data_IF_337696804315
#
_entry.id   IF_337696804315
#
_cell.length_a   1.000
_cell.length_b   1.000
_cell.length_c   1.000
_cell.angle_alpha   90.00
_cell.angle_beta   90.00
_cell.angle_gamma   90.00
#
_symmetry.space_group_name_H-M   'P 1'
#
loop_
_entity.id
_entity.type
_entity.pdbx_description
1 polymer ?
#
# COMPACT_ATOMS: atom_id res chain seq x y z
N UNK A 1 -9.44 -22.58 -7.08
CA UNK A 1 -10.68 -22.17 -7.54
C UNK A 1 -10.32 -20.77 -6.88
N UNK A 2 -11.16 -19.75 -6.93
CA UNK A 2 -10.67 -18.26 -7.06
C UNK A 2 -11.96 -18.21 -6.18
N UNK A 3 -11.52 -17.55 -4.88
CA UNK A 3 -12.25 -17.10 -4.04
C UNK A 3 -12.70 -15.36 -4.81
N UNK A 4 -14.52 -15.29 -4.79
CA UNK A 4 -15.49 -14.40 -4.80
C UNK A 4 -14.70 -13.33 -4.24
N UNK A 5 -14.38 -11.95 -4.97
CA UNK A 5 -14.08 -11.00 -4.41
C UNK A 5 -15.33 -9.97 -4.38
N UNK A 6 -15.42 -8.78 -3.36
CA UNK A 6 -16.02 -7.42 -2.92
C UNK A 6 -15.56 -6.12 -2.88
N UNK A 7 -15.20 -5.53 -4.43
CA UNK A 7 -14.82 -4.64 -4.68
C UNK A 7 -15.48 -2.75 -4.99
N UNK A 8 -15.37 -2.21 -3.74
CA UNK A 8 -15.78 -0.72 -4.05
C UNK A 8 -15.04 -0.62 -5.10
N UNK A 9 -15.88 0.59 -5.76
CA UNK A 9 -15.23 1.92 -6.47
C UNK A 9 -15.35 3.40 -6.07
N UNK A 10 -14.33 3.88 -6.18
CA UNK A 10 -14.29 5.05 -6.27
C UNK A 10 -13.85 5.97 -7.30
N UNK A 11 -14.39 6.67 -7.97
CA UNK A 11 -13.99 7.62 -9.04
C UNK A 11 -13.53 9.20 -8.58
N UNK A 12 -12.11 9.25 -9.07
CA UNK A 12 -11.45 10.51 -8.97
C UNK A 12 -11.62 11.51 -9.73
N UNK A 13 -12.49 12.46 -9.67
CA UNK A 13 -12.76 13.61 -10.63
C UNK A 13 -12.72 15.21 -10.28
N UNK A 14 -11.87 15.80 -10.38
CA UNK A 14 -11.53 16.84 -10.03
C UNK A 14 -10.78 17.44 -7.84
N UNK A 15 -10.39 15.70 -7.27
CA UNK A 15 -9.71 15.75 -6.43
C UNK A 15 -10.95 15.63 -5.00
N UNK A 16 -11.64 14.97 -6.25
CA UNK A 16 -13.27 14.91 -5.50
C UNK A 16 -13.86 13.25 -5.56
N UNK A 17 -14.12 12.73 -4.91
CA UNK A 17 -14.99 11.40 -5.36
C UNK A 17 -16.59 11.30 -5.84
N UNK A 18 -17.06 11.35 -6.97
CA UNK A 18 -18.08 10.95 -7.84
C UNK A 18 -18.89 9.75 -8.05
N UNK A 19 -20.09 9.83 -8.02
CA UNK A 19 -20.68 8.82 -7.94
C UNK A 19 -20.19 7.28 -9.54
N UNK A 20 -19.63 7.88 -10.16
CA UNK A 20 -19.35 6.91 -11.47
C UNK A 20 -18.81 7.06 -12.64
N UNK A 21 -18.41 6.78 -13.46
CA UNK A 21 -17.44 6.88 -14.82
C UNK A 21 -18.22 8.25 -15.36
N UNK A 22 -20.04 7.88 -15.23
CA UNK A 22 -20.40 8.88 -16.54
C UNK A 22 -21.17 10.12 -15.06
N UNK A 23 -21.80 10.00 -13.90
CA UNK A 23 -22.22 10.25 -13.07
C UNK A 23 -21.29 11.19 -12.16
N UNK A 24 -21.32 12.00 -12.85
CA UNK A 24 -20.10 13.57 -11.79
C UNK A 24 -20.77 13.85 -10.40
N UNK A 25 -21.74 13.41 -9.70
CA UNK A 25 -22.39 13.73 -8.88
C UNK A 25 -21.14 13.32 -8.02
N UNK A 26 -21.21 14.46 -6.79
CA UNK A 26 -19.93 14.43 -5.67
C UNK A 26 -20.71 13.61 -4.26
N UNK A 27 -19.78 12.34 -4.28
CA UNK A 27 -20.22 11.54 -3.30
C UNK A 27 -19.12 11.65 -1.67
N UNK A 28 -18.10 11.88 -2.18
CA UNK A 28 -17.26 12.38 -0.89
C UNK A 28 -16.17 13.85 -1.55
N UNK A 29 -16.38 14.46 -0.50
CA UNK A 29 -14.87 15.61 -0.86
C UNK A 29 -13.61 15.67 -0.35
N UNK A 30 -13.57 14.20 0.36
CA UNK A 30 -12.35 13.54 1.04
C UNK A 30 -12.12 11.69 0.66
N UNK A 31 -11.63 11.82 -1.22
CA UNK A 31 -11.61 10.32 -1.68
C UNK A 31 -10.83 9.51 -0.39
N UNK A 32 -9.67 9.58 0.31
CA UNK A 32 -9.09 9.19 0.89
C UNK A 32 -9.39 8.44 2.46
N UNK A 33 -10.39 9.45 3.13
CA UNK A 33 -11.01 8.98 4.17
C UNK A 33 -12.58 7.95 3.63
N UNK A 34 -12.96 8.06 2.22
CA UNK A 34 -13.77 7.59 1.81
C UNK A 34 -13.28 5.90 1.54
N UNK A 35 -11.85 5.82 0.91
CA UNK A 35 -11.38 4.83 0.70
C UNK A 35 -10.91 3.94 2.16
N UNK A 36 -10.49 4.95 3.19
CA UNK A 36 -10.05 3.83 4.84
C UNK A 36 -11.63 3.39 5.05
N UNK A 37 -12.87 4.07 4.54
CA UNK A 37 -14.12 3.58 5.40
C UNK A 37 -14.28 2.51 4.53
N UNK A 38 -13.80 2.39 3.00
CA UNK A 38 -14.05 0.88 2.34
C UNK A 38 -13.03 -0.12 3.12
N UNK A 39 -12.37 0.11 3.55
CA UNK A 39 -11.20 -0.87 3.65
C UNK A 39 -11.44 -1.38 4.99
N UNK A 40 -12.27 -0.42 5.94
CA UNK A 40 -12.55 -0.94 7.72
C UNK A 40 -13.69 -1.79 7.21
N UNK A 41 -14.55 -1.81 6.37
CA UNK A 41 -16.06 -2.95 6.16
C UNK A 41 -15.61 -4.15 5.08
N UNK A 42 -14.65 -4.98 5.59
CA UNK A 42 -14.12 -6.36 4.89
C UNK A 42 -13.75 -5.88 3.63
N UNK A 43 -14.29 -5.36 2.74
CA UNK A 43 -13.96 -5.15 1.09
C UNK A 43 -12.65 -6.34 0.66
N UNK A 44 -12.63 -6.62 -0.67
CA UNK A 44 -11.33 -7.20 -0.62
C UNK A 44 -10.14 -6.39 -1.59
N UNK A 45 -10.55 -5.24 -1.63
CA UNK A 45 -9.64 -4.05 -2.93
C UNK A 45 -10.21 -3.31 -3.04
N UNK A 46 -9.79 -2.29 -3.38
CA UNK A 46 -10.59 -0.57 -4.02
C UNK A 46 -10.46 -0.77 -5.16
N UNK A 47 -11.19 -0.03 -6.03
CA UNK A 47 -10.90 -0.15 -7.69
C UNK A 47 -10.75 1.85 -6.96
N UNK A 48 -9.74 2.25 -7.71
CA UNK A 48 -9.89 3.91 -7.99
C UNK A 48 -9.82 4.29 -9.24
N UNK A 49 -10.69 4.91 -10.00
CA UNK A 49 -10.69 5.58 -11.49
C UNK A 49 -10.35 6.78 -11.38
N UNK A 50 -9.15 7.30 -12.08
CA UNK A 50 -8.95 8.28 -12.75
C UNK A 50 -9.56 8.32 -13.66
N UNK A 51 -10.44 10.15 -13.39
CA UNK A 51 -11.62 10.55 -14.43
C UNK A 51 -10.83 11.42 -14.89
N UNK A 52 -9.41 11.85 -14.88
CA UNK A 52 -8.94 13.40 -15.45
C UNK A 52 -8.88 13.38 -17.07
N UNK A 53 -9.24 14.71 -17.19
CA UNK A 53 -8.79 14.40 -18.57
C UNK A 53 -7.10 15.37 -19.22
N UNK A 54 -6.75 15.57 -18.42
CA UNK A 54 -5.50 16.57 -18.76
C UNK A 54 -4.41 15.83 -17.98
N UNK A 55 -3.03 16.03 -18.39
CA UNK A 55 -2.15 15.17 -17.69
C UNK A 55 -1.69 16.05 -16.51
N UNK A 56 -1.84 17.03 -15.98
CA UNK A 56 -1.79 17.79 -14.74
C UNK A 56 -3.02 17.34 -14.23
N UNK A 57 -3.79 16.98 -14.88
CA UNK A 57 -5.00 16.59 -13.37
C UNK A 57 -5.01 15.00 -12.74
N UNK A 58 -3.95 14.45 -14.31
CA UNK A 58 -3.88 12.89 -13.62
C UNK A 58 -2.42 13.13 -12.67
N UNK A 59 -1.51 13.87 -12.71
CA UNK A 59 -0.47 14.00 -11.58
C UNK A 59 -1.48 14.37 -10.25
N UNK A 60 -2.24 15.33 -10.15
CA UNK A 60 -2.65 15.20 -9.15
C UNK A 60 -3.59 14.50 -8.19
N UNK A 61 -4.23 13.76 -9.52
CA UNK A 61 -4.88 12.33 -9.00
C UNK A 61 -3.91 11.15 -8.65
N UNK A 62 -2.72 11.22 -9.30
CA UNK A 62 -1.75 10.29 -8.96
C UNK A 62 -1.45 10.68 -7.41
N UNK A 63 -1.33 11.20 -7.15
CA UNK A 63 -1.06 12.02 -5.42
C UNK A 63 -1.28 11.74 -4.35
N UNK A 64 -3.38 11.63 -4.96
CA UNK A 64 -4.56 11.33 -4.34
C UNK A 64 -4.53 9.95 -4.03
N UNK A 65 -4.25 8.65 -5.43
CA UNK A 65 -3.73 7.17 -5.15
C UNK A 65 -2.64 7.26 -4.09
N UNK A 66 -1.58 8.01 -4.20
CA UNK A 66 -0.60 7.43 -3.34
C UNK A 66 -0.50 7.68 -2.16
N UNK A 67 -1.77 8.78 -1.87
CA UNK A 67 -2.38 8.79 -0.17
C UNK A 67 -3.39 7.76 0.18
N UNK A 68 -4.22 7.71 -0.44
CA UNK A 68 -5.22 6.20 -0.34
C UNK A 68 -4.17 5.10 -0.56
N UNK A 69 -3.57 4.49 -1.33
CA UNK A 69 -2.84 3.26 -1.14
C UNK A 69 -1.92 3.26 -0.06
N UNK A 70 -1.63 4.26 0.73
CA UNK A 70 -0.84 4.22 2.44
C UNK A 70 -1.85 4.26 3.14
N UNK A 71 -2.95 4.87 2.90
CA UNK A 71 -3.88 5.00 4.22
C UNK A 71 -4.62 3.57 4.16
N UNK A 72 -4.55 2.37 3.16
CA UNK A 72 -5.88 1.26 3.02
C UNK A 72 -4.98 0.29 3.80
N UNK A 73 -5.51 -0.53 3.69
CA UNK A 73 -5.48 -2.11 4.36
C UNK A 73 -5.45 -2.93 3.22
N UNK A 74 -6.16 -2.99 2.21
CA UNK A 74 -6.82 -3.65 1.32
C UNK A 74 -6.30 -3.06 0.00
N UNK A 75 -6.08 -4.27 -1.29
CA UNK A 75 -5.65 -3.53 -2.06
C UNK A 75 -6.02 -2.76 -3.43
N UNK A 76 -5.12 -2.17 -3.46
CA UNK A 76 -5.87 -0.84 -4.30
C UNK A 76 -5.84 -1.24 -5.87
N UNK A 77 -6.56 -1.10 -6.87
CA UNK A 77 -6.89 -1.57 -8.28
C UNK A 77 -6.69 0.09 -9.01
N UNK A 78 -5.75 0.32 -9.55
CA UNK A 78 -5.95 2.10 -10.25
C UNK A 78 -6.75 1.76 -11.50
N UNK A 79 -7.43 2.41 -12.27
CA UNK A 79 -8.30 2.20 -13.41
C UNK A 79 -7.88 3.85 -13.92
N UNK A 80 -8.46 3.73 -15.15
CA UNK A 80 -8.88 5.37 -16.38
C UNK A 80 -7.20 6.04 -16.50
N UNK A 81 -7.33 6.75 -17.42
CA UNK A 81 -6.17 7.91 -17.88
C UNK A 81 -4.89 7.24 -18.13
N UNK A 82 -5.14 5.78 -18.69
CA UNK A 82 -3.98 5.45 -19.66
C UNK A 82 -4.00 5.48 -20.96
N UNK A 83 -2.85 6.00 -21.34
CA UNK A 83 -2.57 6.65 -22.29
C UNK A 83 -1.28 5.80 -22.88
N UNK A 84 -0.13 5.58 -22.07
CA UNK A 84 1.06 4.97 -22.33
C UNK A 84 1.45 4.04 -21.13
N UNK A 85 2.78 3.19 -21.30
CA UNK A 85 3.31 2.31 -20.42
C UNK A 85 3.66 3.83 -19.56
N UNK A 86 3.85 5.09 -19.26
CA UNK A 86 4.77 5.75 -18.01
C UNK A 86 3.34 5.80 -17.11
N UNK A 87 1.85 5.80 -17.86
CA UNK A 87 0.79 5.86 -16.93
C UNK A 87 0.30 4.82 -16.07
N UNK A 88 0.56 3.25 -16.69
CA UNK A 88 0.59 2.53 -15.31
C UNK A 88 2.01 2.31 -14.72
N UNK A 89 3.18 2.91 -14.96
CA UNK A 89 4.02 2.68 -14.21
C UNK A 89 3.40 3.75 -12.97
N UNK A 90 2.92 4.75 -12.94
CA UNK A 90 2.37 6.10 -11.85
C UNK A 90 1.74 5.48 -11.23
N UNK A 91 0.80 4.50 -11.95
CA UNK A 91 -0.11 3.98 -10.83
C UNK A 91 0.52 3.00 -9.87
N UNK A 92 1.21 1.80 -10.18
CA UNK A 92 1.97 0.81 -10.09
C UNK A 92 2.75 1.58 -8.98
N UNK A 93 3.16 2.70 -9.21
CA UNK A 93 4.99 2.95 -8.22
C UNK A 93 3.70 4.29 -7.17
N UNK A 94 2.73 4.36 -7.19
CA UNK A 94 2.08 5.10 -6.33
C UNK A 94 1.51 4.56 -5.45
N UNK A 95 1.74 2.99 -5.51
CA UNK A 95 1.53 1.87 -4.34
C UNK A 95 -0.31 0.94 -4.58
N UNK A 96 -0.27 1.16 -6.72
CA UNK A 96 -1.58 0.34 -6.69
C UNK A 96 -1.29 -0.89 -6.80
N UNK A 97 -1.58 -1.86 -6.05
CA UNK A 97 -1.45 -3.52 -6.55
C UNK A 97 -1.07 -3.87 -7.69
N UNK A 98 -2.41 -3.35 -8.75
CA UNK A 98 -2.66 -3.58 -10.29
C UNK A 98 -3.33 -2.47 -10.81
N UNK A 99 -2.87 -2.29 -12.26
CA UNK A 99 -3.46 -0.78 -13.23
C UNK A 99 -4.43 -2.15 -14.08
N UNK A 100 -5.41 -1.35 -15.04
CA UNK A 100 -6.72 -1.83 -15.14
C UNK A 100 -6.45 -1.23 -17.26
N UNK A 101 -6.21 -1.90 -17.91
CA UNK A 101 -5.93 -1.21 -19.02
C UNK A 101 -7.40 -1.53 -19.72
N UNK A 102 -7.64 -0.01 -20.46
CA UNK A 102 -9.39 -0.03 -21.36
C UNK A 102 -9.41 -0.40 -23.00
N UNK A 103 -9.81 -2.14 -22.98
CA UNK A 103 -9.72 -2.35 -24.15
C UNK A 103 -10.73 -2.32 -25.01
N UNK A 104 -11.37 -1.13 -24.69
CA UNK A 104 -12.12 -0.18 -25.86
C UNK A 104 -11.23 1.11 -26.59
N UNK A 105 -10.21 1.27 -25.74
CA UNK A 105 -9.07 1.80 -26.27
C UNK A 105 -8.09 0.83 -27.07
N UNK A 106 -7.99 1.24 -28.16
CA UNK A 106 -6.77 0.74 -29.16
C UNK A 106 -5.59 0.48 -28.68
N UNK A 107 -5.06 1.45 -28.14
CA UNK A 107 -3.25 1.88 -27.18
C UNK A 107 -3.33 1.34 -26.28
N UNK A 108 -4.37 0.49 -25.44
CA UNK A 108 -4.14 0.13 -24.14
C UNK A 108 -4.04 -0.98 -24.88
N UNK A 109 -4.71 -2.15 -25.73
CA UNK A 109 -4.38 -3.17 -26.12
C UNK A 109 -3.40 -3.55 -26.78
N UNK A 110 -2.61 -2.16 -27.17
CA UNK A 110 -0.93 -2.08 -28.14
C UNK A 110 -0.16 -2.35 -27.05
N UNK A 111 -0.22 -1.62 -26.02
CA UNK A 111 0.75 -1.57 -24.62
C UNK A 111 0.86 -2.87 -24.03
N UNK A 112 0.02 -3.59 -24.08
CA UNK A 112 -0.69 -4.67 -22.73
C UNK A 112 0.71 -5.62 -23.00
N UNK A 113 1.22 -5.82 -23.97
CA UNK A 113 2.32 -7.24 -23.54
C UNK A 113 3.70 -6.30 -23.19
N UNK A 114 3.82 -5.26 -23.75
CA UNK A 114 5.03 -4.52 -22.96
C UNK A 114 4.96 -4.27 -21.62
N UNK A 115 3.80 -4.10 -21.55
CA UNK A 115 3.46 -3.00 -19.68
C UNK A 115 3.14 -4.85 -19.11
N UNK A 116 2.95 -5.83 -19.35
CA UNK A 116 3.35 -6.96 -19.07
C UNK A 116 4.09 -7.79 -18.83
N UNK A 117 5.37 -7.90 -19.51
CA UNK A 117 6.71 -8.08 -19.69
C UNK A 117 7.47 -7.45 -19.13
N UNK A 118 7.24 -6.04 -18.54
CA UNK A 118 7.84 -5.63 -17.79
C UNK A 118 7.55 -5.32 -16.06
N UNK A 119 5.82 -5.22 -15.70
CA UNK A 119 5.79 -5.41 -14.67
C UNK A 119 5.33 -6.63 -13.93
N UNK A 120 4.77 -7.73 -14.90
CA UNK A 120 4.23 -9.02 -14.63
C UNK A 120 2.53 -8.90 -15.18
N UNK A 121 1.89 -10.49 -15.94
CA UNK A 121 0.78 -10.64 -15.93
C UNK A 121 -0.20 -9.97 -14.43
N UNK A 122 0.27 -10.72 -13.87
CA UNK A 122 -0.59 -10.55 -12.05
C UNK A 122 -0.76 -9.10 -11.97
N UNK A 123 -0.37 -8.08 -12.78
CA UNK A 123 -0.33 -6.53 -12.07
C UNK A 123 -1.27 -6.02 -13.24
N UNK A 124 -2.12 -6.67 -13.83
CA UNK A 124 -2.62 -6.23 -15.21
C UNK A 124 -4.25 -6.71 -15.27
N UNK A 125 -4.97 -5.75 -14.75
CA UNK A 125 -6.39 -6.23 -15.51
C UNK A 125 -7.10 -5.52 -17.16
N UNK A 126 -7.48 -6.21 -17.95
CA UNK A 126 -8.48 -5.44 -18.80
C UNK A 126 -10.06 -5.36 -18.52
N UNK A 127 -10.29 -4.24 -18.93
CA UNK A 127 -11.95 -3.99 -18.68
C UNK A 127 -11.79 -3.75 -20.11
N UNK A 128 -13.53 -4.89 -20.44
CA UNK A 128 -14.08 -5.23 -21.33
C UNK A 128 -15.45 -4.84 -21.37
N UNK A 129 -16.04 -4.38 -22.43
CA UNK A 129 -17.77 -3.55 -22.81
C UNK A 129 -18.53 -5.12 -23.44
N UNK A 130 -17.89 -5.56 -24.44
CA UNK A 130 -18.28 -6.61 -25.07
C UNK A 130 -17.40 -8.08 -25.65
N UNK A 131 -17.78 -8.97 -25.37
CA UNK A 131 -17.80 -10.58 -25.92
C UNK A 131 -16.56 -10.44 -27.11
N UNK A 132 -16.73 -9.65 -27.98
CA UNK A 132 -15.95 -9.81 -29.44
C UNK A 132 -14.70 -9.34 -29.11
N UNK A 133 -14.61 -8.53 -27.90
CA UNK A 133 -12.94 -8.36 -28.09
C UNK A 133 -12.44 -8.88 -27.15
N UNK A 134 -12.89 -10.07 -26.51
CA UNK A 134 -12.59 -11.07 -25.61
C UNK A 134 -12.16 -12.48 -26.52
N UNK A 135 -12.88 -12.45 -27.43
CA UNK A 135 -13.09 -13.57 -28.58
C UNK A 135 -11.42 -13.28 -29.43
N UNK A 136 -11.12 -11.61 -29.79
CA UNK A 136 -10.19 -11.54 -30.56
C UNK A 136 -9.25 -11.71 -30.10
N UNK A 137 -9.04 -11.12 -28.77
CA UNK A 137 -7.69 -10.30 -28.11
C UNK A 137 -7.52 -11.81 -26.95
N UNK A 138 -8.02 -13.19 -27.08
CA UNK A 138 -8.23 -13.95 -26.38
C UNK A 138 -6.81 -14.50 -25.90
N UNK A 139 -6.04 -14.90 -26.90
CA UNK A 139 -4.29 -15.14 -26.68
C UNK A 139 -3.60 -13.86 -26.10
N UNK A 140 -4.09 -12.53 -26.69
CA UNK A 140 -3.25 -11.96 -25.57
C UNK A 140 -3.81 -11.70 -23.98
N UNK A 141 -4.91 -12.12 -23.56
CA UNK A 141 -5.54 -11.72 -22.64
C UNK A 141 -4.93 -13.36 -21.16
N UNK A 142 -5.08 -13.90 -22.41
CA UNK A 142 -4.67 -15.12 -21.31
C UNK A 142 -3.08 -15.62 -21.10
N UNK A 143 -2.05 -14.61 -21.65
CA UNK A 143 -0.70 -14.21 -21.42
C UNK A 143 -0.43 -13.67 -20.84
N UNK A 144 -0.99 -12.38 -20.74
CA UNK A 144 -0.81 -11.15 -20.20
C UNK A 144 -1.46 -10.10 -19.09
N UNK A 145 -2.62 -10.84 -18.96
CA UNK A 145 -4.32 -10.02 -17.98
C UNK A 145 -4.67 -11.27 -17.39
N UNK A 146 -4.07 -10.99 -15.81
CA UNK A 146 -4.54 -11.68 -15.09
C UNK A 146 -6.15 -11.57 -14.59
N UNK A 147 -6.92 -10.83 -14.39
CA UNK A 147 -8.55 -10.63 -14.48
C UNK A 147 -9.00 -9.40 -15.64
N UNK A 148 -10.32 -10.16 -16.27
CA UNK A 148 -11.41 -9.28 -16.76
C UNK A 148 -11.94 -8.39 -15.39
N UNK A 149 -11.97 -7.00 -16.16
CA UNK A 149 -13.28 -6.09 -15.24
C UNK A 149 -14.31 -5.88 -16.40
N UNK A 150 -15.59 -6.02 -16.60
CA UNK A 150 -16.52 -6.06 -16.95
C UNK A 150 -17.43 -4.35 -16.99
N UNK A 151 -17.49 -3.58 -17.48
CA UNK A 151 -17.96 -2.37 -17.67
C UNK A 151 -19.27 -2.45 -17.56
N UNK A 152 -20.25 -3.08 -18.30
CA UNK A 152 -22.02 -3.84 -18.65
C UNK A 152 -21.82 -4.81 -17.93
N UNK A 153 -22.55 -4.92 -17.14
CA UNK A 153 -23.10 -6.61 -16.87
C UNK A 153 -24.55 -7.06 -17.76
N UNK A 154 -24.64 -6.04 -18.97
CA UNK A 154 -25.48 -6.68 -20.01
C UNK A 154 -24.93 -8.06 -20.47
N UNK A 155 -23.41 -8.66 -21.08
CA UNK A 155 -22.15 -8.91 -21.30
C UNK A 155 -22.04 -9.77 -20.53
N UNK A 156 -22.10 -10.74 -18.82
CA UNK A 156 -21.95 -10.89 -18.19
C UNK A 156 -21.64 -12.51 -18.58
N UNK A 157 -22.77 -13.03 -19.02
CA UNK A 157 -22.77 -14.59 -19.33
C UNK A 157 -21.69 -14.79 -20.44
N UNK A 158 -22.16 -14.00 -21.67
CA UNK A 158 -21.01 -14.60 -22.95
C UNK A 158 -19.58 -14.00 -22.79
N UNK A 159 -19.33 -13.07 -21.68
CA UNK A 159 -17.67 -12.53 -21.42
C UNK A 159 -17.60 -13.94 -20.59
N UNK A 160 -18.19 -13.85 -19.07
CA UNK A 160 -17.45 -15.18 -18.17
C UNK A 160 -17.49 -16.65 -18.79
N UNK A 161 -18.54 -17.08 -20.11
CA UNK A 161 -18.26 -18.58 -20.98
C UNK A 161 -17.18 -18.19 -21.60
N UNK A 162 -16.47 -17.06 -22.36
CA UNK A 162 -15.45 -17.06 -23.45
C UNK A 162 -14.35 -16.31 -22.89
N UNK A 163 -14.19 -15.74 -21.34
CA UNK A 163 -12.83 -15.46 -20.78
C UNK A 163 -12.04 -16.70 -20.75
N UNK A 164 -10.62 -16.61 -21.11
CA UNK A 164 -9.60 -17.59 -20.63
C UNK A 164 -9.06 -17.08 -19.32
N UNK A 165 -9.75 -16.02 -18.34
CA UNK A 165 -9.18 -15.58 -17.19
C UNK A 165 -10.53 -15.17 -15.68
N UNK A 166 -10.18 -15.20 -15.13
CA UNK A 166 -11.42 -14.87 -14.05
C UNK A 166 -12.33 -13.31 -14.33
N UNK A 167 -13.32 -13.00 -13.90
CA UNK A 167 -14.03 -11.96 -14.67
C UNK A 167 -14.77 -11.47 -13.34
N UNK A 168 -14.28 -10.33 -12.74
CA UNK A 168 -14.70 -9.08 -11.97
C UNK A 168 -16.12 -8.46 -13.12
N UNK A 169 -17.34 -8.26 -12.49
CA UNK A 169 -18.53 -7.32 -13.22
C UNK A 169 -18.89 -6.43 -12.27
N UNK A 170 -19.04 -5.19 -12.82
CA UNK A 170 -19.88 -3.86 -12.41
C UNK A 170 -21.53 -4.98 -11.99
N UNK A 171 -22.18 -4.39 -10.87
CA UNK A 171 -23.90 -4.90 -10.59
C UNK A 171 -24.49 -3.28 -10.79
N UNK A 172 -25.64 -3.50 -11.14
CA UNK A 172 -26.35 -1.70 -10.60
C UNK A 172 -27.12 -2.57 -9.33
N UNK A 173 -28.15 -1.94 -8.89
CA UNK A 173 -28.56 -2.63 -7.61
C UNK A 173 -29.72 -3.82 -7.88
N UNK A 174 -30.14 -4.81 -7.36
CA UNK A 174 -30.39 -5.99 -8.09
C UNK A 174 -31.04 -6.82 -6.46
N UNK A 175 -31.98 -7.74 -6.84
CA UNK A 175 -31.55 -9.16 -5.54
C UNK A 175 -30.68 -9.53 -5.18
N UNK A 176 -30.82 -9.88 -3.37
CA UNK A 176 -29.80 -10.84 -3.17
C UNK A 176 -29.68 -12.04 -4.08
N UNK A 177 -30.47 -12.93 -4.43
CA UNK A 177 -30.85 -13.77 -5.22
C UNK A 177 -30.13 -14.10 -6.52
N UNK A 178 -30.37 -13.04 -7.21
CA UNK A 178 -29.42 -12.97 -8.36
C UNK A 178 -28.36 -12.24 -8.34
N UNK A 179 -27.61 -11.78 -7.06
CA UNK A 179 -26.27 -11.92 -6.84
C UNK A 179 -25.69 -12.82 -6.71
N UNK A 180 -26.37 -13.86 -5.85
CA UNK A 180 -25.80 -15.17 -5.45
C UNK A 180 -26.12 -16.32 -6.78
N UNK A 181 -26.57 -15.71 -7.64
CA UNK A 181 -26.63 -16.67 -8.61
C UNK A 181 -25.58 -16.17 -9.98
N UNK A 182 -24.82 -15.33 -10.01
CA UNK A 182 -24.16 -14.36 -10.57
C UNK A 182 -23.11 -14.72 -9.87
N UNK A 183 -22.63 -14.70 -8.59
CA UNK A 183 -21.29 -15.28 -7.96
C UNK A 183 -21.08 -16.86 -7.98
N UNK A 184 -22.29 -18.07 -8.64
CA UNK A 184 -22.33 -19.49 -8.63
C UNK A 184 -21.60 -19.22 -10.28
N UNK A 185 -21.61 -18.57 -11.22
CA UNK A 185 -20.75 -18.98 -12.14
C UNK A 185 -19.16 -18.90 -11.91
N UNK A 186 -19.07 -20.10 -12.85
CA UNK A 186 -17.33 -20.75 -12.41
C UNK A 186 -16.30 -19.80 -12.81
N UNK A 187 -16.36 -18.85 -14.14
CA UNK A 187 -15.53 -17.78 -13.96
C UNK A 187 -15.71 -16.40 -13.62
N UNK A 188 -16.52 -16.09 -12.63
CA UNK A 188 -16.57 -15.17 -12.02
C UNK A 188 -16.47 -14.97 -10.74
N UNK A 189 -15.15 -14.01 -10.83
CA UNK A 189 -14.48 -14.15 -9.80
C UNK A 189 -14.95 -13.10 -8.68
N UNK A 190 -15.65 -12.21 -8.73
CA UNK A 190 -16.07 -11.52 -8.12
C UNK A 190 -17.26 -10.29 -8.44
N UNK A 191 -17.55 -9.40 -7.62
CA UNK A 191 -18.39 -8.24 -7.76
C UNK A 191 -17.84 -7.23 -7.26
N UNK A 192 -18.14 -5.75 -8.55
CA UNK A 192 -17.48 -4.64 -8.14
C UNK A 192 -18.59 -3.86 -8.40
N UNK A 193 -18.30 -1.91 -8.53
CA UNK A 193 -19.28 -1.27 -8.36
C UNK A 193 -20.28 -0.72 -7.79
N UNK A 194 -21.28 0.03 -8.20
CA UNK A 194 -22.31 0.96 -6.99
C UNK A 194 -23.05 -0.11 -6.11
N UNK A 195 -23.13 -1.09 -6.61
CA UNK A 195 -23.89 -2.38 -5.58
C UNK A 195 -23.35 -2.58 -4.55
N UNK A 196 -21.86 -2.88 -4.37
CA UNK A 196 -20.69 -3.20 -3.45
C UNK A 196 -20.28 -2.04 -2.59
N UNK A 197 -20.63 -0.03 -2.99
CA UNK A 197 -20.33 1.03 -2.54
C UNK A 197 -21.57 1.22 -1.58
N UNK A 198 -22.87 1.10 -2.30
CA UNK A 198 -24.04 1.14 -1.40
C UNK A 198 -24.30 -0.03 -0.29
N UNK A 199 -23.83 -1.37 -0.39
CA UNK A 199 -23.92 -1.61 0.67
C UNK A 199 -22.57 -2.65 1.23
N UNK A 200 -21.42 -1.27 1.38
CA UNK A 200 -19.77 -1.69 2.28
C UNK A 200 -20.42 -1.96 3.44
N UNK A 201 -21.05 -1.51 4.39
CA UNK A 201 -21.25 -2.06 5.49
C UNK A 201 -22.00 -3.65 5.62
N UNK A 202 -22.18 -3.92 4.73
CA UNK A 202 -23.26 -4.96 4.45
C UNK A 202 -22.07 -6.43 4.26
N UNK A 203 -21.05 -5.93 3.70
CA UNK A 203 -19.77 -7.17 3.16
C UNK A 203 -20.24 -8.44 3.65
N UNK A 204 -19.47 -7.86 4.86
CA UNK A 204 -19.69 -9.28 5.91
C UNK A 204 -20.96 -10.16 5.27
N UNK A 205 -21.83 -9.37 5.81
CA UNK A 205 -23.21 -10.71 5.65
C UNK A 205 -23.32 -10.81 4.10
N UNK A 206 -23.15 -10.45 3.46
CA UNK A 206 -22.37 -11.00 2.04
C UNK A 206 -21.66 -11.73 1.80
N UNK A 207 -20.90 -12.07 2.15
CA UNK A 207 -19.82 -13.67 2.44
C UNK A 207 -20.37 -14.23 3.09
N UNK A 208 -20.97 -14.01 4.03
CA UNK A 208 -21.79 -15.29 4.99
C UNK A 208 -22.69 -16.27 4.21
N UNK A 209 -23.95 -15.00 4.10
CA UNK A 209 -24.84 -15.56 2.64
C UNK A 209 -24.07 -16.69 1.41
N UNK A 210 -23.35 -15.59 1.09
CA UNK A 210 -22.47 -16.60 -0.01
C UNK A 210 -22.00 -17.75 0.47
N UNK A 211 -21.32 -18.28 1.64
CA UNK A 211 -20.76 -19.35 2.17
C UNK A 211 -21.88 -20.22 2.27
N UNK A 212 -23.03 -19.70 2.77
CA UNK A 212 -24.73 -20.47 3.04
C UNK A 212 -24.79 -21.39 1.82
N UNK A 213 -24.50 -20.57 0.80
CA UNK A 213 -24.72 -21.39 -0.59
C UNK A 213 -23.33 -21.98 -1.53
N UNK A 214 -22.69 -21.95 -0.43
CA UNK A 214 -21.44 -22.75 -1.13
C UNK A 214 -20.68 -21.91 -1.74
N UNK A 215 -20.80 -20.94 -1.56
CA UNK A 215 -19.73 -19.67 -2.85
C UNK A 215 -18.76 -19.90 -2.01
N UNK A 216 -17.26 -19.82 -2.16
CA UNK A 216 -16.36 -19.61 -1.86
C UNK A 216 -16.11 -18.12 -1.94
N UNK A 217 -15.73 -17.60 -0.46
CA UNK A 217 -15.46 -15.88 -0.29
C UNK A 217 -13.87 -15.49 -0.34
N UNK A 218 -13.33 -14.71 -0.18
CA UNK A 218 -12.40 -14.62 0.60
C UNK A 218 -12.24 -13.34 1.83
N UNK A 219 -11.63 -14.60 2.76
CA UNK A 219 -11.30 -14.21 4.04
C UNK A 219 -10.29 -14.10 4.84
N UNK A 220 -9.74 -13.06 5.42
CA UNK A 220 -8.73 -13.15 6.29
C UNK A 220 -9.06 -14.50 7.18
N UNK A 221 -8.69 -15.22 7.30
CA UNK A 221 -8.63 -16.22 8.22
C UNK A 221 -7.97 -16.42 8.86
N UNK A 222 -7.90 -16.02 10.11
CA UNK A 222 -6.29 -16.68 11.17
C UNK A 222 -5.95 -17.74 11.12
N UNK A 223 -4.97 -18.07 10.72
CA UNK A 223 -4.12 -19.60 10.83
C UNK A 223 -4.47 -20.23 12.21
N UNK A 224 -4.65 -19.43 13.22
CA UNK A 224 -4.58 -20.10 14.32
C UNK A 224 -5.98 -19.21 15.07
N UNK A 225 -6.42 -19.61 15.77
CA UNK A 225 -8.03 -19.39 16.36
C UNK A 225 -7.06 -19.20 17.90
N UNK A 226 -8.10 -18.01 19.19
CA UNK A 226 -8.17 -17.75 20.27
C UNK A 226 -7.49 -19.05 21.03
N UNK A 227 -8.06 -20.21 20.73
CA UNK A 227 -7.69 -21.76 22.01
C UNK A 227 -6.47 -22.36 21.46
N UNK A 228 -5.68 -21.62 20.30
CA UNK A 228 -4.57 -22.29 20.09
C UNK A 228 -2.94 -21.57 20.88
N UNK A 229 -3.10 -20.12 21.51
CA UNK A 229 -2.80 -19.30 22.03
C UNK A 229 -2.73 -19.78 23.38
N UNK A 230 -1.09 -19.98 24.01
CA UNK A 230 -1.45 -20.14 25.52
C UNK A 230 -1.34 -18.64 26.00
N UNK A 231 -2.23 -18.68 26.66
CA UNK A 231 -2.50 -17.34 27.53
C UNK A 231 -1.59 -17.59 29.00
N UNK A 232 -1.38 -16.12 29.80
CA UNK A 232 -0.49 -15.92 31.18
C UNK A 232 -1.89 -15.79 31.88
N UNK A 233 -1.65 -16.00 33.28
CA UNK A 233 -2.18 -16.47 34.18
C UNK A 233 -3.65 -15.02 34.66
N UNK A 234 -3.51 -14.10 33.72
CA UNK A 234 -4.53 -13.84 33.56
C UNK A 234 -5.55 -13.45 32.54
N UNK A 235 -5.32 -14.76 32.05
CA UNK A 235 -6.15 -14.99 30.44
C UNK A 235 -5.80 -14.42 29.37
N UNK A 236 -4.22 -13.32 29.29
CA UNK A 236 -4.26 -12.58 28.53
C UNK A 236 -2.82 -12.93 27.94
N UNK A 237 -2.76 -12.30 26.50
CA UNK A 237 -1.71 -12.58 25.42
C UNK A 237 -0.79 -11.25 25.58
N UNK A 238 0.58 -11.79 25.33
CA UNK A 238 1.32 -10.58 25.12
C UNK A 238 1.61 -10.19 23.87
N UNK A 239 1.57 -8.93 22.92
CA UNK A 239 1.51 -8.96 21.89
C UNK A 239 2.80 -7.59 21.62
N UNK A 240 4.07 -7.87 21.58
CA UNK A 240 5.02 -7.42 20.44
C UNK A 240 4.56 -6.58 19.47
N UNK A 241 4.31 -4.84 18.79
CA UNK A 241 3.98 -4.65 18.43
C UNK A 241 5.34 -3.93 17.59
N UNK A 242 5.95 -4.19 16.23
CA UNK A 242 6.87 -3.93 15.16
C UNK A 242 6.52 -2.67 14.38
N UNK A 243 6.87 -1.99 14.24
CA UNK A 243 6.76 -1.18 12.85
C UNK A 243 7.24 -1.56 11.71
N UNK A 244 6.03 -2.32 10.65
CA UNK A 244 6.82 -2.88 9.45
C UNK A 244 7.60 -2.52 8.13
N UNK A 245 7.79 -1.30 8.63
CA UNK A 245 8.49 -0.58 7.08
C UNK A 245 10.31 -0.54 7.91
N UNK A 246 10.44 -0.07 9.64
CA UNK A 246 11.65 0.26 10.21
C UNK A 246 12.39 -0.84 10.78
N UNK A 247 11.33 -2.21 11.53
CA UNK A 247 11.29 -2.71 12.50
C UNK A 247 11.67 -2.57 13.49
N UNK A 248 11.55 -1.42 14.02
CA UNK A 248 11.91 -0.65 15.09
C UNK A 248 10.55 -1.23 15.86
N UNK A 249 11.05 -1.86 17.30
CA UNK A 249 9.95 -2.59 18.06
C UNK A 249 9.10 -1.13 19.21
N UNK A 250 8.01 -1.23 18.51
CA UNK A 250 7.40 -0.31 19.05
C UNK A 250 6.53 0.28 20.57
N UNK A 251 6.07 -0.77 20.78
CA UNK A 251 5.25 -1.12 22.50
C UNK A 251 5.25 -2.36 22.29
N UNK A 252 4.82 -2.87 23.83
CA UNK A 252 4.16 -3.98 23.90
C UNK A 252 2.48 -4.20 25.14
N UNK A 253 1.86 -4.34 24.46
CA UNK A 253 0.50 -4.54 24.94
C UNK A 253 -0.10 -5.96 25.05
N UNK A 254 -1.18 -6.21 25.72
CA UNK A 254 -1.84 -7.61 25.98
C UNK A 254 -3.32 -7.43 25.02
N UNK A 255 -3.64 -9.02 24.70
CA UNK A 255 -5.03 -8.68 24.29
C UNK A 255 -5.42 -9.73 25.17
N UNK A 256 -7.02 -9.43 25.21
CA UNK A 256 -8.19 -10.73 25.38
C UNK A 256 -9.01 -11.11 24.03
N UNK A 257 -9.42 -12.67 24.64
CA UNK A 257 -10.02 -12.97 23.53
C UNK A 257 -10.57 -11.67 22.47
N UNK A 258 -11.51 -10.94 23.00
CA UNK A 258 -12.16 -9.81 22.08
C UNK A 258 -11.34 -8.87 21.40
N UNK A 259 -9.94 -8.67 21.86
CA UNK A 259 -8.93 -7.71 21.28
C UNK A 259 -8.52 -8.36 20.19
N UNK A 260 -8.11 -9.53 20.52
CA UNK A 260 -7.57 -10.29 19.13
C UNK A 260 -8.50 -10.63 17.87
N UNK A 261 -10.03 -10.89 18.40
CA UNK A 261 -10.83 -10.99 17.15
C UNK A 261 -11.27 -9.59 16.41
N UNK A 262 -11.55 -8.33 17.30
CA UNK A 262 -11.76 -7.08 16.73
C UNK A 262 -10.33 -6.78 16.16
N UNK A 263 -9.37 -7.46 16.38
CA UNK A 263 -7.67 -6.71 15.72
C UNK A 263 -8.00 -7.69 14.58
N UNK A 264 -8.00 -8.85 14.07
CA UNK A 264 -8.46 -9.62 12.68
C UNK A 264 -9.57 -8.54 11.93
N UNK A 265 -10.83 -8.45 12.56
CA UNK A 265 -11.70 -8.21 11.92
C UNK A 265 -11.25 -6.87 11.34
N UNK A 266 -10.65 -5.75 11.86
CA UNK A 266 -10.59 -4.21 11.67
C UNK A 266 -9.51 -4.07 10.95
N UNK A 267 -8.37 -5.04 11.15
CA UNK A 267 -7.40 -4.54 10.64
C UNK A 267 -6.30 -3.13 11.52
N UNK A 268 -7.13 -2.54 12.81
CA UNK A 268 -6.61 -1.96 13.68
C UNK A 268 -6.11 -2.85 15.04
N UNK A 269 -5.16 -2.11 14.98
CA UNK A 269 -4.39 -3.05 17.01
C UNK A 269 -5.76 -2.22 17.94
N UNK A 270 -6.26 -3.54 18.13
CA UNK A 270 -7.21 -3.44 19.47
C UNK A 270 -6.61 -3.75 20.55
N UNK A 271 -6.21 -3.49 22.07
CA UNK A 271 -5.39 -3.99 23.23
C UNK A 271 -6.84 -4.39 24.28
N UNK A 272 -6.45 -5.13 25.20
CA UNK A 272 -7.09 -4.86 26.20
C UNK A 272 -6.04 -4.35 27.42
N UNK A 273 -6.69 -3.19 28.00
CA UNK A 273 -6.27 -2.06 28.99
C UNK A 273 -6.30 -3.39 30.47
N UNK A 274 -5.09 -3.89 30.93
CA UNK A 274 -5.35 -4.25 32.50
C UNK A 274 -5.68 -3.18 33.43
N UNK A 275 -5.40 -2.20 32.86
CA UNK A 275 -5.63 -1.45 34.35
C UNK A 275 -6.89 -0.48 34.34
N UNK A 276 -8.09 -0.44 33.41
CA UNK A 276 -9.08 0.11 33.13
C UNK A 276 -10.00 -1.24 32.57
N UNK A 277 -9.79 -2.17 32.81
CA UNK A 277 -10.55 -3.36 32.23
C UNK A 277 -11.19 -3.80 31.02
N UNK A 278 -10.83 -2.74 30.29
CA UNK A 278 -11.84 -2.71 28.66
C UNK A 278 -10.64 -2.60 27.53
N UNK A 279 -11.77 -3.13 26.84
CA UNK A 279 -11.14 -2.67 25.06
C UNK A 279 -10.73 -1.44 24.50
N UNK A 280 -9.54 -1.27 24.08
CA UNK A 280 -8.66 0.00 23.75
C UNK A 280 -8.39 -0.21 21.87
N UNK A 281 -9.09 0.45 21.09
CA UNK A 281 -8.50 0.73 19.81
C UNK A 281 -7.26 1.60 19.84
N UNK A 282 -6.25 1.14 19.17
CA UNK A 282 -4.67 2.17 19.48
C UNK A 282 -5.19 3.27 18.18
N UNK A 283 -5.32 4.41 19.19
CA UNK A 283 -5.52 5.69 17.96
C UNK A 283 -6.13 6.64 17.77
N UNK A 284 -7.56 5.59 18.44
CA UNK A 284 -9.38 6.32 18.75
C UNK A 284 -9.40 7.74 19.49
N UNK A 285 -7.91 7.96 20.27
CA UNK A 285 -8.17 9.62 20.93
C UNK A 285 -7.22 10.02 21.09
N UNK A 286 -6.18 9.41 19.83
CA UNK A 286 -4.67 10.16 20.27
C UNK A 286 -5.15 10.47 17.80
N UNK A 287 -5.65 9.90 17.34
CA UNK A 287 -5.37 10.06 16.13
C UNK A 287 -4.32 8.85 15.83
N UNK A 288 -3.11 8.79 16.71
CA UNK A 288 -2.43 7.63 16.72
C UNK A 288 -2.68 5.66 16.22
N UNK A 289 -2.72 5.66 15.02
CA UNK A 289 -3.35 4.49 14.44
C UNK A 289 -2.13 3.69 14.71
N UNK A 290 -2.50 2.45 14.68
CA UNK A 290 -1.51 1.44 14.33
C UNK A 290 -2.61 0.05 13.27
N UNK A 291 -2.24 0.37 12.05
CA UNK A 291 -2.88 -0.73 11.08
C UNK A 291 -2.23 -2.21 10.75
N UNK A 292 -2.75 -3.48 11.51
CA UNK A 292 -2.10 -4.49 11.25
C UNK A 292 -1.40 -4.98 9.62
N UNK A 293 -0.43 -4.90 9.38
CA UNK A 293 0.35 -5.79 8.05
C UNK A 293 0.36 -7.37 8.17
N UNK A 294 1.34 -7.96 9.44
CA UNK A 294 0.76 -8.98 9.82
C UNK A 294 0.60 -9.30 11.42
N UNK A 295 0.61 -10.66 11.45
CA UNK A 295 0.52 -10.86 12.85
C UNK A 295 1.10 -12.61 12.96
N UNK A 296 1.76 -12.60 13.90
CA UNK A 296 2.87 -13.95 13.75
C UNK A 296 2.53 -14.49 15.50
N UNK A 297 2.43 -15.75 15.93
CA UNK A 297 2.50 -16.46 17.22
C UNK A 297 4.18 -16.85 17.13
N UNK A 298 4.84 -16.79 18.24
CA UNK A 298 5.82 -17.57 18.76
C UNK A 298 6.38 -19.02 18.27
N UNK A 299 7.13 -19.20 18.79
CA UNK A 299 7.32 -20.93 18.95
C UNK A 299 6.40 -21.74 20.18
N UNK A 300 6.17 -21.11 21.04
CA UNK A 300 5.29 -21.61 21.95
C UNK A 300 4.16 -21.06 21.51
N UNK A 301 3.63 -20.66 20.92
CA UNK A 301 2.21 -19.72 21.02
C UNK A 301 1.82 -19.11 22.24
N UNK A 302 2.84 -18.41 22.96
CA UNK A 302 2.13 -17.80 23.89
C UNK A 302 2.37 -16.20 23.51
N UNK A 303 2.81 -15.62 22.75
CA UNK A 303 3.26 -14.21 22.19
C UNK A 303 2.81 -13.83 20.49
N UNK A 304 2.40 -12.81 20.24
CA UNK A 304 1.93 -12.17 19.02
C UNK A 304 3.27 -11.15 18.93
N UNK A 305 3.63 -11.64 17.87
CA UNK A 305 4.52 -10.14 17.34
C UNK A 305 3.69 -9.80 16.13
N UNK A 306 2.95 -8.32 16.19
CA UNK A 306 2.49 -7.78 15.28
C UNK A 306 3.14 -6.62 14.38
N UNK A 307 3.54 -6.59 12.83
CA UNK A 307 3.80 -5.85 12.20
C UNK A 307 2.69 -4.84 11.72
N UNK A 308 2.83 -3.90 11.87
CA UNK A 308 1.98 -2.89 12.11
C UNK A 308 2.62 -1.64 11.03
N UNK A 309 1.59 -0.89 9.87
CA UNK A 309 1.89 0.67 10.07
C UNK A 309 1.72 1.50 11.05
N UNK A 310 2.72 2.47 11.57
CA UNK A 310 2.30 3.50 12.95
C UNK A 310 2.22 4.38 12.22
N UNK A 311 0.72 5.16 12.21
CA UNK A 311 0.37 6.36 12.06
C UNK A 311 0.77 7.39 13.31
N UNK A 312 2.00 8.55 13.24
CA UNK A 312 2.21 9.62 14.15
C UNK A 312 3.18 8.86 15.52
N UNK A 313 3.07 9.54 16.95
CA UNK A 313 3.90 8.67 17.58
C UNK A 313 2.96 7.19 18.43
N UNK A 314 4.10 6.20 18.50
CA UNK A 314 2.95 5.09 19.29
C UNK A 314 2.69 5.22 20.80
N UNK A 315 3.91 6.43 21.19
CA UNK A 315 3.83 6.33 22.85
C UNK A 315 2.76 7.62 22.95
N UNK A 316 2.18 7.80 23.91
CA UNK A 316 1.75 8.61 24.69
C UNK A 316 2.52 9.54 25.43
N UNK A 317 3.70 9.63 25.38
CA UNK A 317 4.67 10.83 25.11
C UNK A 317 4.95 11.60 24.46
N UNK A 318 4.78 11.10 23.20
CA UNK A 318 5.08 11.62 21.76
C UNK A 318 6.30 11.22 21.35
N UNK A 319 6.90 10.43 21.55
CA UNK A 319 7.89 9.10 21.03
C UNK A 319 7.44 8.45 20.21
N UNK A 320 8.39 7.80 19.36
CA UNK A 320 7.91 6.75 18.46
C UNK A 320 7.81 5.76 18.55
N UNK A 321 8.54 5.08 19.95
CA UNK A 321 8.61 3.99 20.20
C UNK A 321 8.45 4.32 21.54
N UNK A 322 8.16 3.03 22.85
CA UNK A 322 7.82 3.17 24.37
C UNK A 322 9.14 3.12 25.03
N UNK A 323 10.24 2.31 24.00
CA UNK A 323 11.57 1.66 24.42
C UNK A 323 12.90 2.77 24.35
N UNK A 324 12.80 4.12 24.53
CA UNK A 324 13.19 5.51 24.65
C UNK A 324 14.16 5.63 25.79
N UNK A 325 14.38 4.66 26.15
CA UNK A 325 14.86 4.99 28.30
C UNK A 325 15.97 3.77 27.84
N UNK A 326 17.86 3.84 28.16
CA UNK A 326 18.70 3.24 27.93
C UNK A 326 18.94 2.75 28.94
N UNK A 327 18.73 1.23 29.13
CA UNK A 327 19.38 1.11 30.21
C UNK A 327 20.89 0.28 30.89
N UNK A 328 21.27 0.14 29.80
CA UNK A 328 22.70 -0.14 29.69
C UNK A 328 23.31 -0.95 28.10
N UNK A 329 24.47 0.25 27.55
CA UNK A 329 25.30 -0.45 26.47
C UNK A 329 26.58 -1.00 27.09
N UNK A 330 26.27 -2.20 26.41
CA UNK A 330 27.65 -3.24 26.51
C UNK A 330 28.96 -3.13 25.31
N UNK A 331 28.21 -1.91 24.58
CA UNK A 331 29.74 -1.89 23.74
C UNK A 331 29.94 -0.03 23.84
N UNK A 332 31.20 0.44 23.97
CA UNK A 332 31.73 1.45 23.85
C UNK A 332 30.69 1.86 22.69
N UNK A 333 30.51 3.33 22.94
CA UNK A 333 29.83 4.23 22.05
C UNK A 333 30.35 4.24 20.29
N UNK A 334 31.49 3.45 20.35
CA UNK A 334 31.61 3.63 18.94
C UNK A 334 31.30 2.47 17.93
N UNK A 335 30.71 1.41 18.54
CA UNK A 335 30.48 0.05 17.88
C UNK A 335 28.80 -0.66 17.81
N UNK A 336 28.18 0.24 18.92
CA UNK A 336 26.31 -0.31 19.14
C UNK A 336 25.88 0.67 17.96
N UNK A 337 25.79 1.21 17.02
CA UNK A 337 25.17 2.32 16.30
C UNK A 337 25.26 1.94 14.59
N UNK A 338 26.15 0.46 14.06
CA UNK A 338 26.16 0.13 12.48
C UNK A 338 24.75 -0.45 12.56
N UNK A 339 23.69 -0.13 12.60
CA UNK A 339 22.80 -0.44 11.18
C UNK A 339 23.24 0.23 10.70
N UNK A 340 24.03 -0.55 9.53
CA UNK A 340 24.65 0.08 7.95
C UNK A 340 23.43 1.33 7.80
N UNK A 341 22.14 0.93 7.56
CA UNK A 341 21.05 1.51 7.06
C UNK A 341 20.54 2.92 8.07
N UNK A 342 20.87 2.35 9.41
CA UNK A 342 20.59 4.26 9.87
C UNK A 342 21.52 5.17 9.56
N UNK A 343 22.53 5.06 9.32
CA UNK A 343 24.05 5.64 9.52
C UNK A 343 23.29 6.24 8.21
N UNK A 344 22.10 6.30 6.94
CA UNK A 344 21.76 7.32 5.96
C UNK A 344 20.60 8.11 6.94
N UNK A 345 20.17 7.49 7.71
CA UNK A 345 19.11 8.42 7.71
C UNK A 345 20.02 9.35 9.13
N UNK A 346 20.69 9.01 9.86
CA UNK A 346 21.31 9.94 10.61
C UNK A 346 21.80 10.99 10.29
N UNK A 347 23.12 10.87 9.14
CA UNK A 347 23.61 12.13 8.50
C UNK A 347 23.04 12.82 7.77
N UNK A 348 21.71 12.08 7.01
CA UNK A 348 20.74 12.85 6.09
C UNK A 348 19.76 14.49 7.66
N UNK A 349 19.55 13.50 8.40
CA UNK A 349 18.97 14.31 9.83
C UNK A 349 19.90 15.12 10.60
N UNK A 350 21.15 14.99 10.44
CA UNK A 350 22.30 16.23 10.63
C UNK A 350 22.54 17.03 9.43
N UNK A 351 22.24 16.69 8.39
CA UNK A 351 22.30 17.60 6.89
C UNK A 351 20.93 18.43 6.94
N UNK A 352 19.74 17.93 7.13
CA UNK A 352 18.51 18.66 7.52
C UNK A 352 18.73 19.44 8.42
N UNK A 353 19.13 19.11 9.77
CA UNK A 353 19.31 20.00 11.18
C UNK A 353 20.22 21.20 10.65
N UNK A 354 21.43 21.27 10.21
CA UNK A 354 22.39 22.04 9.61
C UNK A 354 21.95 23.38 8.51
N UNK A 355 20.91 22.48 8.10
CA UNK A 355 20.17 23.40 7.01
C UNK A 355 18.92 24.74 7.75
N UNK A 356 18.18 24.06 8.56
CA UNK A 356 17.80 24.84 9.54
C UNK A 356 18.15 25.40 10.59
N UNK A 357 19.10 24.98 11.31
CA UNK A 357 19.87 25.58 12.14
C UNK A 357 21.58 25.58 12.19
N UNK A 358 21.72 26.23 11.22
CA UNK A 358 23.21 26.85 10.61
C UNK A 358 24.08 26.71 11.98
N UNK A 359 25.39 26.15 11.94
CA UNK A 359 26.37 26.63 12.54
C UNK A 359 28.10 26.84 12.42
N UNK A 360 28.34 28.19 12.69
CA UNK A 360 29.57 28.58 11.73
C UNK A 360 30.47 27.79 11.39
N UNK A 361 31.43 27.90 10.26
CA UNK A 361 32.29 27.08 10.33
C UNK A 361 31.89 25.56 9.76
N UNK A 362 30.61 24.90 9.45
CA UNK A 362 30.04 23.62 8.89
C UNK A 362 30.85 23.69 7.34
N UNK A 363 31.48 22.57 7.04
CA UNK A 363 31.11 22.25 5.40
C UNK A 363 29.71 22.27 4.67
N UNK A 364 28.70 21.70 5.28
CA UNK A 364 27.18 21.61 4.92
C UNK A 364 27.12 22.96 5.07
N UNK A 365 27.12 23.52 5.95
CA UNK A 365 26.31 25.27 5.43
C UNK A 365 26.99 26.41 4.21
N UNK A 366 28.50 25.91 4.18
CA UNK A 366 29.21 26.47 3.48
C UNK A 366 28.75 25.83 1.93
N UNK A 367 28.00 24.42 1.57
CA UNK A 367 27.39 24.10 0.26
C UNK A 367 26.04 24.64 -0.12
N UNK A 368 25.04 24.80 0.95
CA UNK A 368 23.81 25.45 1.25
C UNK A 368 23.74 26.87 0.40
N UNK A 369 24.67 27.84 1.15
CA UNK A 369 25.47 29.01 1.16
C UNK A 369 25.64 29.07 -0.41
N UNK A 370 26.36 28.53 -0.83
CA UNK A 370 26.74 28.23 -2.11
C UNK A 370 25.69 28.09 -3.06
N UNK A 371 24.23 27.51 -3.10
CA UNK A 371 23.29 27.12 -3.37
C UNK A 371 23.70 26.07 -4.56
N UNK A 372 22.46 25.46 -5.05
CA UNK A 372 22.59 24.40 -5.85
C UNK A 372 23.34 24.16 -6.72
N UNK A 373 24.09 25.13 -7.94
CA UNK A 373 25.05 24.49 -8.25
C UNK A 373 26.27 24.40 -8.03
N UNK A 374 27.03 24.89 -6.67
CA UNK A 374 27.81 24.36 -6.21
C UNK A 374 27.83 22.81 -5.47
N UNK A 375 26.48 22.51 -5.05
CA UNK A 375 26.01 20.96 -4.67
C UNK A 375 26.26 19.72 -5.89
N UNK A 376 25.54 20.29 -7.24
CA UNK A 376 25.54 19.87 -8.04
C UNK A 376 27.20 19.84 -9.32
N UNK A 377 27.69 20.89 -8.39
CA UNK A 377 29.67 20.40 -8.99
C UNK A 377 29.64 19.55 -8.48
N UNK A 378 29.96 19.32 -6.63
CA UNK A 378 30.44 18.64 -6.25
C UNK A 378 30.37 17.03 -6.68
N UNK A 379 28.64 16.84 -6.50
CA UNK A 379 27.72 15.74 -6.72
C UNK A 379 28.68 15.21 -7.98
N UNK A 380 28.50 15.62 -9.36
CA UNK A 380 29.43 15.35 -10.25
C UNK A 380 30.53 15.26 -10.36
N UNK A 381 31.36 15.70 -9.03
CA UNK A 381 32.88 15.01 -9.63
C UNK A 381 32.98 13.92 -8.93
N UNK A 382 32.66 14.16 -7.63
CA UNK A 382 32.28 12.41 -6.77
C UNK A 382 31.62 11.23 -7.67
N UNK A 383 31.14 11.73 -8.28
CA UNK A 383 30.28 10.57 -9.86
C UNK A 383 31.43 10.06 -10.26
N UNK A 384 32.36 10.83 -10.85
CA UNK A 384 33.57 10.86 -11.84
C UNK A 384 34.86 10.06 -11.02
N UNK A 385 34.94 10.66 -9.95
CA UNK A 385 35.83 10.33 -9.07
C UNK A 385 35.62 8.25 -8.82
N UNK A 386 34.32 8.01 -8.79
CA UNK A 386 33.77 6.76 -8.62
C UNK A 386 34.08 5.58 -9.73
N UNK A 387 33.74 6.21 -10.97
CA UNK A 387 34.53 5.96 -12.45
C UNK A 387 35.83 5.75 -12.32
N UNK A 388 36.64 6.45 -11.77
CA UNK A 388 38.33 6.55 -12.08
C UNK A 388 38.47 5.45 -10.93
N UNK A 389 38.47 5.32 -9.55
CA UNK A 389 38.84 4.40 -8.72
C UNK A 389 38.13 3.16 -8.60
N UNK A 390 37.18 3.25 -9.32
CA UNK A 390 36.99 1.66 -9.72
C UNK A 390 37.49 1.24 -10.89
N UNK A 391 38.72 1.70 -11.67
CA UNK A 391 39.03 0.96 -12.41
C UNK A 391 41.21 0.68 -11.62
N UNK A 392 41.06 1.30 -10.49
CA UNK A 392 42.43 1.34 -9.55
C UNK A 392 42.11 -0.18 -8.76
N UNK A 393 43.55 -0.84 -8.45
CA UNK A 393 43.26 -1.63 -7.58
C UNK A 393 43.17 -1.93 -6.10
N UNK A 394 43.24 -0.35 -5.15
CA UNK A 394 43.11 -0.10 -4.18
C UNK A 394 41.33 -0.09 -3.98
N UNK A 395 40.88 -1.25 -3.26
CA UNK A 395 39.27 -0.71 -2.73
C UNK A 395 38.97 0.25 -1.71
N UNK A 396 39.75 0.87 -1.18
CA UNK A 396 39.97 1.88 -0.67
C UNK A 396 39.41 3.36 -0.66
N UNK A 397 39.93 3.64 -2.27
CA UNK A 397 39.60 4.87 -3.22
C UNK A 397 38.15 4.64 -2.96
N UNK A 398 37.54 3.76 -3.86
CA UNK A 398 36.55 3.38 -4.50
C UNK A 398 35.63 3.46 -2.99
N UNK A 399 35.80 3.63 -1.90
CA UNK A 399 34.99 3.58 -0.46
C UNK A 399 35.07 4.65 -0.58
N UNK A 400 35.68 5.47 -0.37
CA UNK A 400 35.64 6.97 0.15
C UNK A 400 35.18 7.68 -1.07
N UNK A 401 35.47 7.74 -2.34
CA UNK A 401 34.36 8.56 -3.64
C UNK A 401 32.72 7.77 -3.54
N UNK A 402 32.46 7.12 -3.58
CA UNK A 402 31.23 6.42 -2.75
C UNK A 402 30.87 7.17 -1.41
N UNK A 403 31.85 7.31 -0.19
CA UNK A 403 31.18 8.05 0.54
C UNK A 403 30.77 9.20 0.71
N UNK A 404 31.44 10.30 -0.34
CA UNK A 404 31.50 11.32 -0.40
C UNK A 404 30.21 11.91 -1.43
N UNK A 405 30.26 11.38 -2.51
CA UNK A 405 29.04 11.30 -3.67
C UNK A 405 27.66 10.94 -2.76
N UNK A 406 27.51 9.88 -1.69
CA UNK A 406 26.58 9.47 -1.21
C UNK A 406 26.06 10.61 -0.45
N UNK A 407 27.29 11.77 0.60
CA UNK A 407 27.00 12.41 1.27
C UNK A 407 26.30 13.94 0.07
N UNK A 408 27.03 14.24 -0.39
CA UNK A 408 26.74 15.42 -1.42
C UNK A 408 25.23 14.70 -2.26
N UNK A 409 24.77 13.80 -2.16
CA UNK A 409 23.67 12.82 -2.72
C UNK A 409 22.41 13.91 -1.79
N UNK A 410 23.04 13.41 -0.44
CA UNK A 410 21.97 13.52 0.78
C UNK A 410 22.13 15.23 1.04
N UNK A 411 23.15 15.59 0.31
CA UNK A 411 22.82 17.28 0.63
C UNK A 411 21.80 17.66 -0.65
N UNK A 412 21.92 17.17 -1.32
CA UNK A 412 20.99 17.57 -2.79
C UNK A 412 19.54 16.98 -2.15
N UNK A 413 19.49 15.97 -2.30
CA UNK A 413 18.20 15.40 -1.59
C UNK A 413 17.53 16.28 -0.46
N UNK A 414 18.01 16.82 0.31
CA UNK A 414 17.93 17.80 1.09
C UNK A 414 17.54 19.24 0.76
N UNK A 415 18.44 19.91 0.25
CA UNK A 415 18.07 20.35 -1.03
C UNK A 415 16.44 21.17 -1.85
N UNK A 416 16.31 19.72 -2.30
CA UNK A 416 15.02 19.41 -3.00
C UNK A 416 14.01 18.87 -1.88
N UNK A 417 13.64 18.85 -0.68
CA UNK A 417 12.91 17.59 0.06
C UNK A 417 12.70 16.66 -0.07
N UNK A 418 13.32 15.90 -1.13
CA UNK A 418 13.26 14.54 -1.42
C UNK A 418 14.03 13.56 -0.03
N UNK A 419 13.29 12.61 0.21
CA UNK A 419 13.49 11.42 1.53
C UNK A 419 14.17 10.23 0.81
N UNK A 420 14.99 9.65 1.85
CA UNK A 420 15.50 8.49 1.75
C UNK A 420 13.84 7.38 1.87
N UNK A 421 13.08 7.53 2.38
CA UNK A 421 12.02 6.37 2.11
C UNK A 421 11.74 6.43 0.57
N UNK A 422 11.47 7.49 0.02
CA UNK A 422 10.83 7.86 -1.07
C UNK A 422 11.77 7.33 -1.90
N UNK A 423 12.87 7.52 -1.94
CA UNK A 423 14.14 6.78 -2.92
C UNK A 423 13.61 5.35 -2.86
N UNK A 424 13.79 4.76 -1.51
CA UNK A 424 13.83 3.42 -1.43
C UNK A 424 12.25 2.63 -1.53
N UNK A 425 11.49 3.32 -1.82
CA UNK A 425 10.29 2.99 -2.40
C UNK A 425 10.37 3.02 -3.66
N UNK A 426 10.84 3.88 -4.67
CA UNK A 426 11.07 4.37 -5.67
C UNK A 426 11.80 2.56 -6.42
N UNK A 427 12.88 2.68 -5.74
CA UNK A 427 14.04 1.64 -6.08
C UNK A 427 13.04 0.22 -5.79
N UNK A 428 12.32 0.10 -4.49
CA UNK A 428 11.94 -0.61 -4.49
C UNK A 428 10.62 -1.73 -5.75
N UNK A 429 9.83 -0.64 -6.48
CA UNK A 429 8.70 -0.56 -7.21
C UNK A 429 9.40 -0.95 -8.69
N UNK A 430 10.88 -0.14 -8.84
CA UNK A 430 11.43 -0.58 -10.25
C UNK A 430 11.79 -2.48 -10.37
#
# INVERSE_FOLDING_TARGET
MNSKKFLPCIYLYQKRAVNGLEDKREVSIDPVALAVSYSDNKCDGIFVFDLSETDNEHEENIDIIKEICASVAVPVIGAGHIRRMEDVKKLLYAGCRQAVLDYSLEDNVEITREVSMKFGADKLFAMVDNSKVVKEQCTLINQYISRLLIKEPSVLKEVAENSPVPVITTLPEISLEKIIEILKLDNVGGIAGKLVNDNIKEIQALKDLCKDNGIEVSEITAAYQWEDFKKNSDGLLPVIVQDYKTDAVLMQAYMNEEAYKATIHTGKMTYYSRSRQELWIKGETSGHYQYVKSLYGDCDMDTILARVVQIGAACHTGSYSCFFNEIVTMDDKTDSQHNPLKVFEDVFSVIKDRKENPKEGSYTNYLFDKGVDKILKKLGEEATEIVIAAKNPNPNEIKYEICDFLYHMMVLMAEKGVTWEEITTELANR
#
